data_IF_267813368556
#
_entry.id   IF_267813368556
#
_cell.length_a   1.000
_cell.length_b   1.000
_cell.length_c   1.000
_cell.angle_alpha   90.00
_cell.angle_beta   90.00
_cell.angle_gamma   90.00
#
_symmetry.space_group_name_H-M   'P 1'
#
loop_
_entity.id
_entity.type
_entity.pdbx_description
1 polymer ?
#
# COMPACT_ATOMS: atom_id res chain seq x y z
N UNK A 1 -3.87 4.26 27.01
CA UNK A 1 -5.08 5.00 26.33
C UNK A 1 -6.26 3.46 26.41
N UNK A 2 -6.62 3.00 27.14
CA UNK A 2 -7.67 2.99 27.49
C UNK A 2 -8.97 3.05 27.00
N UNK A 3 -9.74 2.40 26.49
CA UNK A 3 -11.00 1.56 26.77
C UNK A 3 -12.19 2.21 27.34
N UNK A 4 -12.33 3.32 26.75
CA UNK A 4 -13.39 4.24 26.82
C UNK A 4 -14.68 4.16 25.72
N UNK A 5 -14.40 2.93 25.13
CA UNK A 5 -15.67 2.42 24.10
C UNK A 5 -16.31 1.42 24.70
N UNK A 6 -16.56 0.70 26.02
CA UNK A 6 -17.18 -0.06 26.37
C UNK A 6 -18.49 0.35 27.31
N UNK A 7 -18.25 1.45 27.62
CA UNK A 7 -19.03 2.08 28.92
C UNK A 7 -20.40 2.70 28.41
N UNK A 8 -20.47 3.07 27.08
CA UNK A 8 -22.26 3.93 26.99
C UNK A 8 -23.06 3.05 26.32
N UNK A 9 -23.44 1.60 26.43
CA UNK A 9 -23.77 0.72 25.41
C UNK A 9 -25.41 0.66 25.97
N UNK A 10 -25.38 0.45 27.65
CA UNK A 10 -26.54 -0.05 27.90
C UNK A 10 -27.62 1.06 28.34
N UNK A 11 -28.06 1.92 27.91
CA UNK A 11 -29.08 2.91 28.30
C UNK A 11 -30.39 2.73 27.24
N UNK A 12 -30.11 2.60 25.86
CA UNK A 12 -31.50 2.78 24.74
C UNK A 12 -31.69 1.54 23.88
N UNK A 13 -32.63 0.67 25.20
CA UNK A 13 -33.09 -0.67 24.21
C UNK A 13 -33.73 -0.79 22.76
N UNK A 14 -32.83 -0.57 22.33
CA UNK A 14 -33.06 -0.38 20.28
C UNK A 14 -32.43 -2.05 20.41
N UNK A 15 -33.65 -2.57 19.90
CA UNK A 15 -33.21 -4.66 19.57
C UNK A 15 -33.26 -3.97 17.64
N UNK A 16 -33.13 -3.41 16.99
CA UNK A 16 -32.88 -3.54 15.68
C UNK A 16 -31.38 -3.16 15.39
N UNK A 17 -30.83 -4.70 15.07
CA UNK A 17 -29.41 -4.58 14.68
C UNK A 17 -29.01 -3.99 13.27
N UNK A 18 -30.04 -3.42 12.74
CA UNK A 18 -29.55 -2.76 11.43
C UNK A 18 -29.09 -1.63 11.79
N UNK A 19 -29.30 -0.64 12.42
CA UNK A 19 -29.28 0.41 12.79
C UNK A 19 -28.22 0.79 13.26
N UNK A 20 -27.80 -0.48 14.54
CA UNK A 20 -26.52 -0.17 15.04
C UNK A 20 -25.57 -0.26 14.31
N UNK A 21 -25.38 -1.08 13.19
CA UNK A 21 -24.29 -1.18 12.51
C UNK A 21 -24.16 0.28 11.34
N UNK A 22 -25.47 0.88 11.08
CA UNK A 22 -24.91 1.86 10.33
C UNK A 22 -24.65 2.80 11.26
N UNK A 23 -25.19 3.20 12.28
CA UNK A 23 -24.79 3.91 13.27
C UNK A 23 -23.61 3.96 13.33
N UNK A 24 -22.78 2.83 13.56
CA UNK A 24 -21.64 2.53 13.98
C UNK A 24 -20.64 2.94 13.29
N UNK A 25 -21.08 2.41 12.28
CA UNK A 25 -20.44 3.26 10.75
C UNK A 25 -20.10 4.00 10.78
N UNK A 26 -21.35 5.53 10.93
CA UNK A 26 -21.31 6.45 10.75
C UNK A 26 -20.35 7.18 11.83
N UNK A 27 -20.35 6.77 12.75
CA UNK A 27 -19.50 7.41 14.29
C UNK A 27 -18.31 7.11 13.63
N UNK A 28 -17.62 5.85 13.55
CA UNK A 28 -16.36 5.77 12.96
C UNK A 28 -15.75 6.56 11.55
N UNK A 29 -16.72 6.73 10.67
CA UNK A 29 -16.21 7.29 9.49
C UNK A 29 -16.25 8.82 10.28
N UNK A 30 -17.03 9.40 10.92
CA UNK A 30 -17.08 10.51 11.78
C UNK A 30 -15.75 11.20 12.41
N UNK A 31 -15.50 9.98 13.08
CA UNK A 31 -13.99 9.64 13.94
C UNK A 31 -12.65 9.92 12.99
N UNK A 32 -12.70 9.61 11.79
CA UNK A 32 -11.57 8.69 11.10
C UNK A 32 -11.42 10.55 9.91
N UNK A 33 -12.51 11.12 9.84
CA UNK A 33 -12.61 12.07 9.37
C UNK A 33 -11.46 13.49 9.79
N UNK A 34 -11.47 13.83 11.38
CA UNK A 34 -10.77 14.82 11.67
C UNK A 34 -9.12 14.32 12.04
N UNK A 35 -8.79 12.86 12.00
CA UNK A 35 -7.62 12.12 11.88
C UNK A 35 -6.91 12.29 10.49
N UNK A 36 -7.89 12.06 9.41
CA UNK A 36 -7.30 12.41 8.08
C UNK A 36 -7.17 13.77 8.19
N UNK A 37 -7.88 14.59 8.33
CA UNK A 37 -7.21 16.21 8.41
C UNK A 37 -6.33 16.95 8.99
N UNK A 38 -6.32 16.31 10.13
CA UNK A 38 -4.55 16.47 11.16
C UNK A 38 -3.24 15.94 10.00
N UNK A 39 -3.77 14.40 9.50
CA UNK A 39 -2.73 13.95 8.87
C UNK A 39 -2.37 14.59 7.19
N UNK A 40 -3.41 15.42 6.43
CA UNK A 40 -3.19 16.26 5.41
C UNK A 40 -2.62 17.50 6.22
N UNK A 41 -3.14 18.12 7.27
CA UNK A 41 -2.40 19.23 7.68
C UNK A 41 -0.63 19.27 8.46
N UNK A 42 -0.48 18.49 8.80
CA UNK A 42 0.78 17.84 9.48
C UNK A 42 1.79 17.54 8.05
N UNK A 43 1.09 17.01 6.59
CA UNK A 43 1.97 16.12 5.73
C UNK A 43 2.09 17.94 4.44
N UNK A 44 1.08 19.00 4.87
CA UNK A 44 1.21 20.70 4.29
C UNK A 44 2.17 21.22 4.90
N UNK A 45 2.27 20.82 6.21
CA UNK A 45 3.44 22.12 7.18
C UNK A 45 5.11 21.21 6.54
N UNK A 46 5.35 20.08 6.12
CA UNK A 46 6.55 19.37 6.24
C UNK A 46 7.06 19.83 4.68
N UNK A 47 5.83 20.49 3.55
CA UNK A 47 6.42 20.61 2.57
C UNK A 47 6.54 22.54 2.84
N UNK A 48 6.28 23.36 3.57
CA UNK A 48 6.20 24.53 3.59
C UNK A 48 7.80 25.10 4.33
N UNK A 49 8.47 24.18 5.00
CA UNK A 49 9.78 24.53 5.97
C UNK A 49 10.58 23.72 5.44
N UNK A 50 10.77 23.86 4.07
CA UNK A 50 12.37 23.34 3.54
C UNK A 50 13.25 24.56 2.91
N UNK A 51 13.59 26.12 4.06
CA UNK A 51 14.62 26.50 4.26
C UNK A 51 15.34 25.88 4.81
N UNK A 52 17.03 25.57 3.77
CA UNK A 52 17.68 25.37 4.40
C UNK A 52 18.61 26.57 5.60
N UNK A 53 18.86 26.34 6.89
CA UNK A 53 19.90 27.28 7.79
C UNK A 53 21.21 26.85 6.73
N UNK A 54 21.28 28.24 6.47
CA UNK A 54 22.68 28.20 6.08
C UNK A 54 23.23 29.35 4.48
N UNK A 55 23.13 30.87 4.51
CA UNK A 55 23.69 31.73 3.88
C UNK A 55 22.81 32.56 4.23
N UNK A 56 23.55 33.53 5.17
CA UNK A 56 23.36 34.88 4.99
C UNK A 56 24.91 35.44 5.16
N UNK A 57 25.54 35.90 4.12
CA UNK A 57 26.53 36.68 3.77
C UNK A 57 26.30 38.43 3.90
N UNK A 58 26.16 38.62 4.66
CA UNK A 58 25.95 40.22 5.36
C UNK A 58 27.27 40.27 6.15
N UNK A 59 28.16 40.78 4.28
CA UNK A 59 29.18 41.81 4.96
C UNK A 59 28.72 43.54 4.80
N UNK A 60 28.31 43.67 6.10
CA UNK A 60 28.31 45.59 6.43
C UNK A 60 30.06 45.47 6.96
N UNK A 61 30.55 46.85 7.19
CA UNK A 61 31.63 46.69 7.27
C UNK A 61 31.87 47.40 8.66
N UNK A 62 32.34 46.71 9.60
CA UNK A 62 32.69 47.51 11.03
C UNK A 62 34.29 48.32 10.64
N UNK A 63 33.94 49.41 10.39
CA UNK A 63 34.94 50.31 11.02
C UNK A 63 34.89 50.12 12.29
N UNK A 64 36.09 50.66 12.72
CA UNK A 64 36.58 51.44 14.24
C UNK A 64 37.30 50.80 15.45
N UNK A 65 38.78 51.24 15.43
CA UNK A 65 39.16 51.13 16.40
C UNK A 65 39.61 49.84 17.26
N UNK A 66 41.13 50.20 17.65
CA UNK A 66 41.85 50.45 18.11
C UNK A 66 43.53 50.67 17.87
N UNK A 67 44.22 51.31 17.03
CA UNK A 67 45.57 51.34 17.07
C UNK A 67 45.81 50.99 18.47
N UNK A 68 46.76 50.24 18.52
CA UNK A 68 48.18 50.77 19.95
C UNK A 68 49.40 50.71 19.18
N UNK A 69 49.27 52.11 19.01
CA UNK A 69 50.91 52.95 19.52
C UNK A 69 51.37 52.42 20.56
N UNK A 70 52.67 51.78 20.03
CA UNK A 70 53.73 51.57 20.89
C UNK A 70 54.85 52.80 21.20
N UNK A 71 54.65 54.14 21.78
CA UNK A 71 55.27 55.08 22.04
C UNK A 71 55.96 54.39 23.63
N UNK A 72 56.71 53.88 23.47
CA UNK A 72 57.44 53.61 25.11
C UNK A 72 58.50 55.16 25.08
N UNK A 73 58.65 56.00 26.50
CA UNK A 73 59.05 56.65 26.91
C UNK A 73 60.40 56.04 27.39
N UNK A 74 61.55 56.52 26.60
CA UNK A 74 62.80 55.86 27.18
C UNK A 74 62.92 56.00 28.65
N UNK A 75 62.70 54.62 29.28
CA UNK A 75 63.55 54.86 30.91
C UNK A 75 65.08 54.02 31.05
N UNK A 76 65.84 55.36 31.30
CA UNK A 76 67.28 55.14 31.62
C UNK A 76 67.44 54.08 32.36
N UNK A 77 68.62 53.10 32.34
CA UNK A 77 69.67 52.21 32.95
C UNK A 77 69.50 52.41 34.47
N UNK A 78 68.88 50.54 34.58
CA UNK A 78 70.03 49.89 35.71
C UNK A 78 70.26 48.51 35.04
N UNK A 79 71.67 48.41 34.89
CA UNK A 79 72.31 47.76 34.88
C UNK A 79 71.96 46.62 35.98
N UNK A 80 71.30 45.71 35.52
CA UNK A 80 71.44 44.00 35.76
C UNK A 80 72.55 43.57 35.34
N UNK A 81 73.56 43.55 35.88
CA UNK A 81 74.90 42.09 35.46
C UNK A 81 73.93 41.18 36.58
N UNK A 82 74.04 40.19 35.65
CA UNK A 82 73.76 38.16 36.31
C UNK A 82 72.71 37.49 36.08
N UNK A 83 71.38 37.75 35.15
CA UNK A 83 70.74 37.28 34.49
C UNK A 83 71.36 35.93 33.20
N UNK A 84 71.84 34.93 33.92
CA UNK A 84 72.14 33.54 32.88
C UNK A 84 70.92 33.33 31.57
N UNK A 85 70.69 33.95 30.82
CA UNK A 85 69.70 33.68 29.59
C UNK A 85 69.73 31.76 29.55
N UNK A 86 68.90 31.40 29.91
CA UNK A 86 68.56 30.10 29.46
C UNK A 86 68.98 29.36 27.95
N UNK A 87 70.00 28.53 28.23
CA UNK A 87 70.94 28.31 26.55
C UNK A 87 69.44 27.26 26.17
N UNK A 88 68.39 27.32 25.77
CA UNK A 88 67.25 26.80 25.51
C UNK A 88 66.45 26.89 24.51
N UNK A 89 66.75 27.92 23.79
CA UNK A 89 65.64 28.46 22.58
C UNK A 89 66.60 27.99 21.00
N UNK A 90 67.54 27.28 20.85
CA UNK A 90 67.86 27.26 19.68
C UNK A 90 66.74 26.16 18.82
N UNK A 91 66.96 24.63 19.23
CA UNK A 91 66.37 23.69 18.85
C UNK A 91 64.77 23.95 17.94
N UNK A 92 63.77 24.61 18.76
CA UNK A 92 62.49 25.54 18.20
C UNK A 92 62.64 26.33 16.83
N UNK A 93 63.19 26.99 16.64
CA UNK A 93 63.92 28.40 15.64
C UNK A 93 64.85 27.57 14.77
N UNK A 94 65.34 26.67 14.64
CA UNK A 94 65.91 25.55 13.76
C UNK A 94 65.25 25.03 13.51
N UNK A 95 64.08 24.16 14.07
CA UNK A 95 63.27 22.85 13.02
C UNK A 95 62.23 24.23 12.51
N UNK A 96 61.80 25.54 12.92
CA UNK A 96 60.90 26.53 12.20
C UNK A 96 61.61 27.13 11.11
N UNK A 97 63.06 26.73 11.15
CA UNK A 97 63.84 26.90 9.61
C UNK A 97 63.85 26.21 8.38
N UNK A 98 63.90 24.51 9.01
CA UNK A 98 63.99 23.72 8.12
C UNK A 98 62.37 23.23 7.54
N UNK A 99 61.62 23.86 8.28
CA UNK A 99 60.10 23.63 7.20
C UNK A 99 60.37 24.65 6.21
N UNK A 100 60.96 25.74 6.65
CA UNK A 100 60.62 26.83 5.41
C UNK A 100 61.84 26.79 4.57
N UNK A 101 63.05 25.31 4.77
CA UNK A 101 63.39 24.93 3.69
C UNK A 101 63.04 24.61 2.38
N UNK A 102 63.65 24.78 1.33
CA UNK A 102 63.05 24.21 -0.29
C UNK A 102 62.74 22.55 0.03
N UNK A 103 63.78 21.77 0.40
CA UNK A 103 63.41 20.81 0.68
C UNK A 103 62.02 20.07 1.75
N UNK A 104 62.26 20.82 2.81
CA UNK A 104 61.02 20.70 3.84
C UNK A 104 59.52 20.77 3.32
N UNK A 105 59.69 21.87 2.38
CA UNK A 105 58.30 22.49 2.30
C UNK A 105 57.91 21.06 1.02
N UNK A 106 58.69 20.90 -0.13
CA UNK A 106 58.55 19.90 -0.89
C UNK A 106 57.87 18.73 0.10
N UNK A 107 58.84 18.32 0.99
CA UNK A 107 58.22 16.73 1.69
C UNK A 107 56.77 16.88 2.18
N UNK A 108 56.64 18.12 2.66
CA UNK A 108 55.17 18.56 3.22
C UNK A 108 54.34 18.45 2.03
N UNK A 109 54.28 19.28 1.25
CA UNK A 109 53.86 18.82 -0.03
C UNK A 109 53.38 17.80 -0.97
N UNK A 110 54.21 16.89 -0.90
CA UNK A 110 54.34 15.53 -1.03
C UNK A 110 53.59 14.66 -0.30
N UNK A 111 53.79 14.66 0.93
CA UNK A 111 52.61 14.55 1.93
C UNK A 111 50.97 14.71 1.41
N UNK A 112 51.25 15.96 1.66
CA UNK A 112 49.55 16.41 1.41
C UNK A 112 48.54 15.93 0.11
N UNK A 113 49.52 15.65 -0.65
CA UNK A 113 49.27 15.15 -2.03
C UNK A 113 49.10 13.94 -2.00
N UNK A 114 50.05 12.85 -0.97
CA UNK A 114 49.03 11.31 -1.32
C UNK A 114 48.44 11.51 -0.26
N UNK A 115 47.83 12.21 0.95
CA UNK A 115 46.80 12.31 1.62
C UNK A 115 45.77 12.40 0.73
N UNK A 116 45.65 13.70 -0.30
CA UNK A 116 44.68 13.73 -1.29
C UNK A 116 43.95 13.02 -1.98
N UNK A 117 45.38 12.16 -2.67
CA UNK A 117 45.13 11.18 -3.37
C UNK A 117 44.23 9.90 -2.85
N UNK A 118 44.97 9.53 -1.08
CA UNK A 118 44.06 8.10 -0.77
C UNK A 118 42.83 8.97 -0.42
N UNK A 119 42.64 10.06 -0.17
CA UNK A 119 40.83 10.03 -0.15
C UNK A 119 40.33 10.07 -1.04
N UNK A 120 40.92 10.95 -2.26
CA UNK A 120 39.91 10.53 -3.75
C UNK A 120 39.59 9.14 -3.84
N UNK A 121 40.86 8.39 -3.92
CA UNK A 121 40.33 7.04 -3.91
C UNK A 121 39.28 6.18 -3.08
N UNK A 122 39.21 6.95 -1.29
CA UNK A 122 38.46 6.33 -0.79
C UNK A 122 37.10 6.84 -1.12
N UNK A 123 36.75 7.83 -1.33
CA UNK A 123 35.35 8.55 -1.53
C UNK A 123 35.06 7.96 -2.88
N UNK A 124 35.79 7.48 -4.10
CA UNK A 124 35.44 6.83 -5.33
C UNK A 124 35.26 5.50 -4.93
N UNK A 125 35.53 4.59 -4.15
CA UNK A 125 35.07 3.35 -3.96
C UNK A 125 34.18 3.61 -2.78
N UNK A 126 33.62 4.77 -1.91
CA UNK A 126 32.39 4.66 -1.54
C UNK A 126 31.01 4.80 -1.99
N UNK A 127 31.21 6.12 -2.85
CA UNK A 127 30.53 6.11 -3.86
C UNK A 127 30.24 4.48 -4.76
N UNK A 128 31.22 4.00 -5.54
CA UNK A 128 30.74 2.56 -6.23
C UNK A 128 29.99 2.42 -5.44
N UNK A 129 30.44 1.58 -3.92
CA UNK A 129 29.62 0.75 -3.09
C UNK A 129 28.43 1.18 -2.42
N UNK A 130 27.86 2.88 -2.87
CA UNK A 130 26.81 3.24 -2.53
C UNK A 130 26.22 3.00 -3.90
N UNK A 131 26.36 3.47 -4.96
CA UNK A 131 25.85 3.01 -6.03
C UNK A 131 25.13 1.25 -6.57
N UNK A 132 25.92 0.34 -5.95
CA UNK A 132 25.60 -0.82 -5.72
C UNK A 132 24.77 -1.06 -4.71
N UNK A 133 25.26 -0.89 -3.67
CA UNK A 133 23.26 -0.82 -2.71
C UNK A 133 22.31 -0.46 -3.37
N UNK A 134 22.48 0.93 -3.98
CA UNK A 134 21.16 1.32 -4.00
C UNK A 134 20.18 0.59 -5.20
N UNK A 135 21.60 -0.01 -6.28
CA UNK A 135 20.89 -0.79 -7.57
C UNK A 135 20.17 -1.90 -6.81
N UNK A 136 20.81 -2.85 -5.79
CA UNK A 136 20.22 -3.87 -5.02
C UNK A 136 18.99 -3.44 -4.44
N UNK A 137 19.14 -2.65 -3.47
CA UNK A 137 18.21 -2.23 -2.79
C UNK A 137 16.64 -2.10 -3.74
N UNK A 138 16.81 -1.51 -4.95
CA UNK A 138 16.11 -1.06 -5.85
C UNK A 138 15.56 -2.25 -6.36
N UNK A 139 16.54 -2.92 -7.30
CA UNK A 139 15.61 -4.38 -7.50
C UNK A 139 15.01 -5.47 -6.88
N UNK A 140 15.33 -5.47 -5.39
CA UNK A 140 14.90 -6.08 -4.20
C UNK A 140 13.25 -5.06 -3.97
N UNK A 141 13.11 -3.76 -3.85
CA UNK A 141 12.07 -3.24 -4.06
C UNK A 141 10.54 -3.43 -5.06
N UNK A 142 11.52 -3.52 -6.23
CA UNK A 142 10.78 -4.02 -7.83
C UNK A 142 10.19 -5.39 -7.80
N UNK A 143 11.27 -6.27 -7.00
CA UNK A 143 10.98 -7.80 -7.14
C UNK A 143 10.00 -8.04 -6.22
N UNK A 144 9.64 -7.42 -5.01
CA UNK A 144 8.73 -7.62 -3.99
C UNK A 144 7.60 -7.01 -4.82
N UNK A 145 7.72 -5.57 -5.07
CA UNK A 145 6.12 -5.11 -5.57
C UNK A 145 5.61 -5.97 -7.05
N UNK A 146 6.17 -6.87 -7.38
CA UNK A 146 5.87 -8.17 -8.31
C UNK A 146 5.35 -8.97 -7.96
N UNK A 147 6.11 -9.79 -7.34
CA UNK A 147 5.55 -10.70 -6.20
C UNK A 147 3.74 -9.78 -5.87
N UNK A 148 4.09 -9.20 -4.98
CA UNK A 148 2.81 -8.28 -4.38
C UNK A 148 2.01 -8.40 -5.15
N UNK A 149 1.94 -7.65 -6.52
CA UNK A 149 0.75 -7.61 -7.42
C UNK A 149 0.49 -9.13 -7.81
N UNK A 150 1.38 -10.03 -8.26
CA UNK A 150 1.15 -11.41 -8.64
C UNK A 150 0.69 -12.28 -7.70
N UNK A 151 0.40 -12.28 -6.26
CA UNK A 151 -0.39 -13.03 -5.26
C UNK A 151 -1.62 -12.09 -5.32
N UNK A 152 -1.91 -10.40 -5.09
CA UNK A 152 -3.20 -9.81 -5.40
C UNK A 152 -3.67 -10.57 -6.63
N UNK A 153 -3.43 -10.99 -7.71
CA UNK A 153 -4.20 -11.43 -8.61
C UNK A 153 -4.37 -12.28 -8.74
N UNK A 154 -3.70 -13.53 -8.28
CA UNK A 154 -3.98 -14.67 -7.86
C UNK A 154 -5.34 -15.24 -7.06
N UNK A 155 -5.24 -13.98 -5.88
CA UNK A 155 -6.02 -14.36 -4.53
C UNK A 155 -7.25 -13.76 -5.45
N UNK A 156 -7.61 -12.81 -6.18
CA UNK A 156 -8.69 -12.61 -6.94
C UNK A 156 -9.13 -13.69 -7.84
N UNK A 157 -8.61 -13.93 -8.59
CA UNK A 157 -8.75 -14.80 -9.70
C UNK A 157 -9.31 -16.07 -8.62
N UNK A 158 -8.89 -16.50 -7.79
CA UNK A 158 -9.59 -17.59 -6.99
C UNK A 158 -10.93 -17.49 -6.49
N UNK A 159 -11.03 -16.06 -6.36
CA UNK A 159 -12.65 -15.50 -5.66
C UNK A 159 -13.26 -15.36 -6.58
N UNK A 160 -13.07 -14.94 -7.75
CA UNK A 160 -13.81 -14.85 -9.05
C UNK A 160 -14.52 -16.13 -9.27
N UNK A 161 -13.20 -17.98 -9.12
CA UNK A 161 -13.49 -18.88 -9.43
C UNK A 161 -14.99 -19.22 -8.60
N UNK A 162 -14.52 -19.05 -6.98
CA UNK A 162 -15.57 -19.55 -6.14
C UNK A 162 -16.84 -18.85 -6.97
N UNK A 163 -16.92 -18.02 -6.52
CA UNK A 163 -18.20 -17.41 -7.15
C UNK A 163 -18.95 -17.55 -8.27
N UNK A 164 -18.48 -17.84 -9.55
CA UNK A 164 -18.81 -18.51 -10.41
C UNK A 164 -19.13 -20.33 -10.41
N UNK A 165 -18.92 -21.00 -9.39
CA UNK A 165 -18.89 -21.91 -9.07
C UNK A 165 -20.12 -22.03 -7.96
N UNK A 166 -20.28 -21.33 -6.99
CA UNK A 166 -21.51 -20.88 -6.72
C UNK A 166 -22.44 -20.78 -7.55
N UNK A 167 -22.51 -20.08 -8.46
CA UNK A 167 -23.73 -19.19 -9.26
C UNK A 167 -23.51 -20.76 -10.19
N UNK A 168 -22.61 -21.39 -10.52
CA UNK A 168 -23.05 -22.61 -11.81
C UNK A 168 -23.91 -23.84 -10.62
N UNK A 169 -23.66 -23.85 -9.18
CA UNK A 169 -23.69 -24.94 -8.09
C UNK A 169 -26.05 -24.39 -7.89
N UNK A 170 -25.98 -23.21 -7.78
CA UNK A 170 -27.30 -22.74 -7.87
C UNK A 170 -27.93 -22.85 -8.99
N UNK A 171 -27.55 -22.61 -10.22
CA UNK A 171 -27.96 -23.02 -11.12
C UNK A 171 -28.41 -24.42 -11.42
N UNK A 172 -27.72 -25.24 -10.86
CA UNK A 172 -27.78 -27.00 -11.20
C UNK A 172 -29.00 -27.40 -10.03
N UNK A 173 -28.94 -26.68 -8.98
CA UNK A 173 -29.73 -27.21 -7.73
C UNK A 173 -31.48 -26.88 -8.35
N UNK A 174 -31.62 -25.48 -9.00
CA UNK A 174 -32.72 -25.07 -9.77
C UNK A 174 -33.34 -25.74 -11.06
N UNK A 175 -32.21 -26.35 -11.80
CA UNK A 175 -32.62 -26.78 -12.81
C UNK A 175 -33.12 -28.19 -12.45
N UNK A 176 -32.16 -28.82 -11.38
CA UNK A 176 -32.22 -30.76 -10.55
C UNK A 176 -34.06 -30.40 -10.55
N UNK A 177 -34.28 -29.14 -9.52
CA UNK A 177 -35.56 -28.94 -8.79
C UNK A 177 -36.74 -29.07 -9.80
N UNK A 178 -36.68 -27.79 -11.28
CA UNK A 178 -37.65 -28.36 -11.97
C UNK A 178 -37.54 -29.43 -12.65
N UNK A 179 -36.32 -30.01 -12.93
CA UNK A 179 -36.84 -31.12 -13.43
C UNK A 179 -38.02 -32.51 -12.68
N UNK A 180 -37.30 -31.86 -10.98
CA UNK A 180 -38.09 -33.07 -9.95
C UNK A 180 -39.75 -32.62 -10.25
N UNK A 181 -40.42 -31.35 -10.01
CA UNK A 181 -41.20 -30.90 -10.57
C UNK A 181 -41.74 -31.60 -11.71
N UNK A 182 -41.05 -31.28 -12.98
CA UNK A 182 -42.10 -31.51 -13.86
C UNK A 182 -41.90 -33.09 -14.00
N UNK A 183 -41.39 -33.87 -13.32
CA UNK A 183 -41.31 -35.41 -13.61
C UNK A 183 -41.83 -35.84 -12.02
N UNK A 184 -43.07 -35.27 -11.14
CA UNK A 184 -43.93 -35.20 -10.08
C UNK A 184 -45.11 -34.80 -11.27
N UNK A 185 -44.91 -33.68 -12.10
CA UNK A 185 -46.46 -33.64 -12.72
C UNK A 185 -46.66 -34.44 -13.15
N UNK A 186 -45.79 -35.23 -14.16
CA UNK A 186 -45.89 -35.93 -15.07
C UNK A 186 -46.62 -37.28 -14.29
N UNK A 187 -46.13 -37.61 -13.23
CA UNK A 187 -46.49 -38.92 -12.53
C UNK A 187 -47.66 -38.74 -12.00
N UNK A 188 -48.50 -37.91 -11.90
CA UNK A 188 -49.86 -37.26 -11.57
C UNK A 188 -50.99 -37.08 -12.40
N UNK A 189 -50.17 -36.86 -13.46
CA UNK A 189 -50.55 -36.98 -15.04
C UNK A 189 -51.48 -38.20 -15.32
N UNK A 190 -50.25 -39.12 -15.30
CA UNK A 190 -50.13 -40.51 -15.72
C UNK A 190 -51.48 -41.13 -14.54
N UNK A 191 -51.42 -40.78 -13.07
CA UNK A 191 -51.93 -41.19 -12.24
C UNK A 191 -53.91 -40.78 -12.57
N UNK A 192 -53.76 -40.00 -12.80
CA UNK A 192 -55.03 -39.14 -13.52
C UNK A 192 -55.85 -39.84 -14.44
N UNK A 193 -54.57 -40.16 -15.84
CA UNK A 193 -55.51 -40.04 -17.21
C UNK A 193 -55.51 -41.66 -16.77
N UNK A 194 -55.10 -42.87 -16.15
CA UNK A 194 -55.14 -44.46 -16.02
C UNK A 194 -56.59 -44.44 -14.69
N UNK A 195 -57.25 -43.17 -14.46
CA UNK A 195 -57.99 -43.90 -13.44
C UNK A 195 -59.71 -43.71 -14.16
N UNK A 196 -60.13 -44.58 -13.58
CA UNK A 196 -61.28 -45.10 -14.54
C UNK A 196 -62.61 -44.45 -13.83
N UNK A 197 -63.40 -43.19 -15.16
CA UNK A 197 -63.90 -42.77 -14.78
C UNK A 197 -65.63 -43.33 -14.70
N UNK A 198 -65.37 -44.55 -14.31
CA UNK A 198 -66.77 -45.29 -14.26
C UNK A 198 -66.84 -45.81 -13.02
N UNK A 199 -65.59 -45.69 -12.20
CA UNK A 199 -65.99 -45.65 -10.71
C UNK A 199 -65.91 -45.03 -9.39
N UNK A 200 -65.82 -43.35 -10.83
CA UNK A 200 -66.24 -42.44 -9.99
C UNK A 200 -67.50 -41.83 -10.12
N UNK A 201 -68.01 -40.95 -8.49
CA UNK A 201 -69.69 -40.60 -8.26
C UNK A 201 -70.06 -39.52 -9.44
N UNK A 202 -71.23 -39.85 -10.21
CA UNK A 202 -71.77 -39.19 -11.01
C UNK A 202 -71.13 -37.67 -11.77
N UNK A 203 -71.63 -36.74 -10.53
CA UNK A 203 -71.14 -35.70 -10.12
C UNK A 203 -69.62 -35.39 -10.75
N UNK A 204 -68.49 -35.98 -10.58
CA UNK A 204 -67.17 -36.27 -10.49
C UNK A 204 -66.36 -36.44 -11.88
N UNK A 205 -67.98 -37.42 -12.53
CA UNK A 205 -67.31 -38.05 -14.13
C UNK A 205 -66.57 -36.85 -15.37
N UNK A 206 -67.54 -35.45 -15.44
CA UNK A 206 -67.31 -34.42 -16.23
C UNK A 206 -66.07 -33.77 -15.83
N UNK A 207 -66.14 -33.59 -15.03
CA UNK A 207 -64.92 -33.07 -14.61
C UNK A 207 -63.34 -33.71 -14.27
N UNK A 208 -63.59 -35.20 -14.14
CA UNK A 208 -62.47 -36.02 -14.58
C UNK A 208 -62.08 -35.84 -15.61
N UNK A 209 -63.32 -36.28 -16.78
CA UNK A 209 -62.76 -36.02 -18.55
C UNK A 209 -62.22 -35.06 -18.94
N UNK A 210 -62.90 -33.53 -18.44
CA UNK A 210 -62.42 -32.57 -18.62
C UNK A 210 -60.72 -32.64 -18.16
N UNK A 211 -59.92 -32.74 -17.23
CA UNK A 211 -59.06 -33.01 -16.87
C UNK A 211 -58.00 -34.20 -17.58
N UNK A 212 -58.72 -34.67 -17.73
CA UNK A 212 -57.91 -35.96 -19.41
C UNK A 212 -57.58 -35.37 -20.37
N UNK A 213 -58.73 -34.89 -21.10
CA UNK A 213 -58.58 -34.14 -22.10
C UNK A 213 -57.33 -33.08 -22.29
N UNK A 214 -57.29 -32.19 -21.36
CA UNK A 214 -56.30 -30.94 -20.97
C UNK A 214 -55.19 -31.79 -20.66
N UNK A 215 -54.75 -32.77 -19.98
CA UNK A 215 -53.89 -33.60 -19.78
C UNK A 215 -53.18 -34.04 -21.44
N UNK A 216 -53.73 -34.33 -22.18
CA UNK A 216 -53.80 -35.12 -23.16
C UNK A 216 -53.17 -33.89 -24.53
N UNK A 217 -53.95 -32.52 -23.99
CA UNK A 217 -53.86 -31.07 -25.04
C UNK A 217 -52.60 -30.87 -24.53
N UNK A 218 -52.19 -30.89 -23.62
CA UNK A 218 -50.78 -30.40 -22.55
C UNK A 218 -49.76 -31.22 -23.56
N UNK A 219 -49.78 -32.74 -22.93
CA UNK A 219 -48.77 -33.61 -23.42
C UNK A 219 -48.31 -33.43 -25.57
N UNK A 220 -49.44 -33.13 -26.27
CA UNK A 220 -49.41 -32.61 -27.56
C UNK A 220 -48.86 -31.48 -27.52
N UNK A 221 -48.76 -30.32 -27.01
CA UNK A 221 -48.25 -29.05 -27.04
C UNK A 221 -46.25 -29.44 -26.65
N UNK A 222 -46.36 -30.14 -25.49
CA UNK A 222 -45.12 -30.35 -24.80
C UNK A 222 -44.22 -31.25 -26.27
N UNK A 223 -44.62 -31.18 -27.26
CA UNK A 223 -43.99 -32.53 -28.42
C UNK A 223 -43.94 -33.96 -27.71
N UNK A 224 -44.65 -33.97 -27.03
CA UNK A 224 -44.18 -35.51 -26.75
C UNK A 224 -45.22 -37.10 -27.03
N UNK A 225 -46.03 -36.43 -28.45
CA UNK A 225 -46.49 -37.50 -29.31
C UNK A 225 -45.85 -37.74 -30.18
N UNK A 226 -44.21 -37.21 -30.36
CA UNK A 226 -43.01 -37.00 -31.63
C UNK A 226 -44.00 -35.86 -32.93
N UNK A 227 -42.41 -35.21 -33.32
CA UNK A 227 -43.23 -34.34 -34.05
C UNK A 227 -43.42 -35.54 -35.48
N UNK A 228 -44.63 -35.45 -35.53
CA UNK A 228 -44.90 -35.89 -36.89
C UNK A 228 -44.25 -35.30 -37.84
N UNK A 229 -43.34 -35.35 -38.39
CA UNK A 229 -42.67 -35.50 -39.49
C UNK A 229 -43.64 -34.99 -40.65
N UNK A 230 -44.81 -34.38 -41.03
CA UNK A 230 -45.16 -34.23 -41.83
C UNK A 230 -43.89 -33.45 -43.47
N UNK A 231 -43.49 -34.96 -43.88
CA UNK A 231 -42.45 -34.55 -45.13
C UNK A 231 -43.65 -34.20 -46.21
N UNK A 232 -44.05 -33.09 -46.07
CA UNK A 232 -44.57 -32.51 -47.31
C UNK A 232 -43.36 -32.85 -47.93
N UNK A 233 -43.67 -33.36 -49.44
CA UNK A 233 -42.86 -33.36 -50.24
C UNK A 233 -42.99 -32.07 -51.24
N UNK A 234 -41.56 -32.43 -52.14
CA UNK A 234 -41.99 -31.52 -53.03
C UNK A 234 -41.12 -29.77 -53.05
N UNK A 235 -40.12 -29.58 -53.64
CA UNK A 235 -40.25 -28.58 -54.73
C UNK A 235 -38.41 -28.68 -55.42
N UNK A 236 -39.02 -28.87 -56.23
CA UNK A 236 -37.79 -29.16 -58.00
C UNK A 236 -36.30 -28.64 -57.79
#
# INVERSE_FOLDING_TARGET
MLDLCQLVVPALGFTDSALNFTLLLLVRALAFVPLFLLALALHRDHRNTLEYPGRTVTLEPTEGEVCMNSDTPITEGINSDGVVRPQGRKGTKEKKRRLNDENGVVEALCNLQSTLEKQIKFNEEELELKKEKDKKEFELREQTMKKKIELKEKAQKIKEKDQQLKEKNQRLKEKEQKMKEKAQKRQEQDRILNQDVNKLPLALRSTFEIYQAQILKEWESDGLFGKVFTSSDEDK
#
